data_IF_508916279531
#
_entry.id   IF_508916279531
#
_cell.length_a   1.000
_cell.length_b   1.000
_cell.length_c   1.000
_cell.angle_alpha   90.00
_cell.angle_beta   90.00
_cell.angle_gamma   90.00
#
_symmetry.space_group_name_H-M   'P 1'
#
loop_
_entity.id
_entity.type
_entity.pdbx_description
1 polymer ?
#
# COMPACT_ATOMS: atom_id res chain seq x y z
N UNK A 1 86.37 -1.71 10.08
CA UNK A 1 85.23 -1.04 9.90
C UNK A 1 84.42 -1.59 8.75
N UNK A 2 83.33 -1.99 9.75
CA UNK A 2 82.24 -3.16 8.67
C UNK A 2 81.22 -2.24 8.65
N UNK A 3 80.98 -2.35 6.78
CA UNK A 3 79.97 -1.42 6.74
C UNK A 3 78.45 -2.58 6.14
N UNK A 4 77.46 -2.14 7.75
CA UNK A 4 76.32 -2.98 7.42
C UNK A 4 75.42 -2.19 5.98
N UNK A 5 74.84 -2.68 5.07
CA UNK A 5 73.96 -2.76 4.39
C UNK A 5 72.81 -3.09 4.74
N UNK A 6 71.86 -1.41 5.07
CA UNK A 6 70.56 -1.74 4.93
C UNK A 6 69.82 -2.29 3.93
N UNK A 7 69.06 -2.81 4.10
CA UNK A 7 68.13 -3.70 3.24
C UNK A 7 66.63 -3.35 3.53
N UNK A 8 66.08 -1.96 2.56
CA UNK A 8 64.57 -1.98 2.78
C UNK A 8 64.05 -3.21 1.86
N UNK A 9 62.84 -3.60 2.54
CA UNK A 9 62.11 -4.50 2.00
C UNK A 9 60.74 -3.05 1.72
N UNK A 10 60.65 -3.12 0.44
CA UNK A 10 59.19 -2.20 0.47
C UNK A 10 57.99 -3.47 0.16
N UNK A 11 57.13 -3.44 1.27
CA UNK A 11 56.48 -4.35 0.97
C UNK A 11 55.07 -3.60 -0.23
N UNK A 12 54.88 -3.98 -1.55
CA UNK A 12 54.07 -3.40 -1.99
C UNK A 12 52.77 -4.32 -2.05
N UNK A 13 51.82 -3.24 -1.17
CA UNK A 13 50.22 -3.59 -0.39
C UNK A 13 49.98 -3.29 -1.85
N UNK A 14 49.34 -4.72 -2.81
CA UNK A 14 48.18 -4.79 -3.63
C UNK A 14 46.69 -4.67 -2.95
N UNK A 15 46.69 -3.46 -2.96
CA UNK A 15 45.10 -3.21 -2.45
C UNK A 15 43.80 -4.14 -3.70
N UNK A 16 43.76 -5.47 -2.84
CA UNK A 16 42.60 -5.70 -4.41
C UNK A 16 41.31 -5.40 -3.91
N UNK A 17 40.66 -4.10 -4.29
CA UNK A 17 39.76 -3.44 -4.42
C UNK A 17 38.40 -4.31 -5.22
N UNK A 18 37.95 -5.34 -4.32
CA UNK A 18 36.81 -6.22 -4.26
C UNK A 18 35.41 -4.95 -4.27
N UNK A 19 35.29 -4.40 -5.62
CA UNK A 19 34.24 -4.13 -5.78
C UNK A 19 32.55 -4.97 -5.64
N UNK A 20 32.16 -5.24 -5.03
CA UNK A 20 30.73 -5.48 -4.45
C UNK A 20 30.10 -5.06 -4.84
N UNK A 21 29.15 -5.32 -6.29
CA UNK A 21 28.09 -4.42 -6.74
C UNK A 21 27.01 -4.77 -5.97
N UNK A 22 27.09 -3.36 -4.96
CA UNK A 22 25.83 -3.19 -3.95
C UNK A 22 24.74 -2.96 -5.13
N UNK A 23 23.89 -4.28 -5.53
CA UNK A 23 22.33 -3.66 -5.80
C UNK A 23 21.45 -3.24 -5.12
N UNK A 24 21.68 -1.82 -5.25
CA UNK A 24 20.45 -1.00 -4.65
C UNK A 24 19.49 -2.31 -4.74
N UNK A 25 18.90 -2.37 -3.65
CA UNK A 25 17.44 -2.94 -3.16
C UNK A 25 16.31 -2.13 -4.09
N UNK A 26 15.47 -2.46 -4.02
CA UNK A 26 13.93 -1.67 -5.11
C UNK A 26 13.12 -2.41 -3.90
N UNK A 27 13.13 -1.09 -2.84
CA UNK A 27 12.95 -1.31 -1.53
C UNK A 27 11.06 -0.86 -1.91
N UNK A 28 10.40 -0.04 -2.57
CA UNK A 28 9.50 0.55 -2.64
C UNK A 28 8.50 -1.12 -3.56
N UNK A 29 9.08 -1.97 -4.81
CA UNK A 29 9.11 -2.58 -5.32
C UNK A 29 8.64 -1.95 -6.58
N UNK A 30 9.47 -1.09 -7.51
CA UNK A 30 9.23 -0.18 -8.08
C UNK A 30 8.99 -0.90 -9.55
N UNK A 31 10.01 -2.04 -9.74
CA UNK A 31 9.42 -2.70 -11.28
C UNK A 31 8.55 -3.74 -11.00
N UNK A 32 7.51 -4.19 -10.19
CA UNK A 32 6.38 -4.65 -9.70
C UNK A 32 5.48 -4.52 -10.93
N UNK A 33 5.05 -3.49 -11.25
CA UNK A 33 4.10 -2.90 -12.41
C UNK A 33 4.46 -2.05 -13.22
N UNK A 34 5.71 -1.96 -13.47
CA UNK A 34 6.57 -0.85 -14.57
C UNK A 34 5.98 -1.43 -16.14
N UNK A 35 6.46 -2.83 -16.11
CA UNK A 35 5.62 -3.19 -17.18
C UNK A 35 3.90 -3.21 -17.65
N UNK A 36 3.58 -3.49 -16.83
CA UNK A 36 2.01 -3.46 -16.88
C UNK A 36 1.44 -1.31 -17.05
N UNK A 37 2.29 -1.37 -16.18
CA UNK A 37 2.34 0.51 -16.60
C UNK A 37 2.69 1.00 -17.79
N UNK A 38 3.18 0.37 -18.45
CA UNK A 38 3.83 0.71 -19.70
C UNK A 38 3.41 0.80 -21.00
N UNK A 39 2.31 -0.67 -20.92
CA UNK A 39 1.63 -1.63 -21.69
C UNK A 39 0.42 -0.39 -22.00
N UNK A 40 -0.32 0.12 -20.46
CA UNK A 40 -1.14 0.35 -20.51
C UNK A 40 -1.72 1.85 -20.94
N UNK A 41 -2.66 1.30 -21.67
CA UNK A 41 -3.09 2.90 -22.94
C UNK A 41 -3.30 3.90 -22.09
N UNK A 42 -3.19 5.34 -22.47
CA UNK A 42 -4.31 6.28 -21.80
C UNK A 42 -5.79 5.93 -21.98
N UNK A 43 -6.30 6.68 -20.90
CA UNK A 43 -7.81 6.46 -21.00
C UNK A 43 -8.60 7.03 -22.02
N UNK A 44 -9.68 6.69 -22.74
CA UNK A 44 -10.02 6.65 -23.44
C UNK A 44 -11.20 8.30 -23.10
N UNK A 45 -11.74 8.84 -24.23
CA UNK A 45 -12.42 10.07 -23.77
C UNK A 45 -13.62 9.64 -23.31
N UNK A 46 -13.92 10.47 -22.02
CA UNK A 46 -14.90 9.62 -20.91
C UNK A 46 -14.64 8.42 -20.14
N UNK A 47 -13.40 8.06 -20.41
CA UNK A 47 -13.00 6.80 -19.56
C UNK A 47 -13.07 7.20 -17.96
N UNK A 48 -13.44 6.38 -17.07
CA UNK A 48 -13.71 6.98 -15.61
C UNK A 48 -12.56 5.49 -14.57
N UNK A 49 -11.74 5.78 -15.16
CA UNK A 49 -10.65 4.75 -14.78
C UNK A 49 -10.35 5.11 -13.10
N UNK A 50 -9.94 3.71 -12.43
CA UNK A 50 -10.00 3.80 -11.48
C UNK A 50 -8.60 3.32 -10.75
N UNK A 51 -8.02 3.94 -10.08
CA UNK A 51 -7.08 2.64 -9.19
C UNK A 51 -7.02 2.21 -8.03
N UNK A 52 -6.79 1.15 -7.87
CA UNK A 52 -6.70 0.89 -6.51
C UNK A 52 -5.50 0.04 -6.16
N UNK A 53 -4.57 1.31 -5.22
CA UNK A 53 -3.78 1.13 -4.23
C UNK A 53 -3.64 0.88 -3.17
N UNK A 54 -2.91 -0.47 -2.91
CA UNK A 54 -2.83 -1.02 -1.56
C UNK A 54 -1.99 -2.33 -1.20
N UNK A 55 -2.32 -2.98 -0.44
CA UNK A 55 -1.57 -4.30 -0.22
C UNK A 55 -1.88 -5.26 -0.86
N UNK A 56 -1.68 -6.55 0.44
CA UNK A 56 -1.80 -8.33 -0.69
C UNK A 56 -3.48 -7.89 -0.20
N UNK A 57 -4.23 -7.63 0.48
CA UNK A 57 -5.57 -7.75 0.31
C UNK A 57 -6.37 -6.68 -1.09
N UNK A 58 -5.13 -5.89 -1.81
CA UNK A 58 -5.89 -4.98 -2.74
C UNK A 58 -5.58 -6.00 -4.03
N UNK A 59 -4.02 -6.79 -3.36
CA UNK A 59 -3.61 -7.61 -5.32
C UNK A 59 -4.19 -9.04 -5.16
N UNK A 60 -4.43 -9.77 -4.03
CA UNK A 60 -5.54 -10.58 -3.86
C UNK A 60 -6.86 -10.81 -4.48
N UNK A 61 -7.46 -9.34 -4.33
CA UNK A 61 -9.16 -9.21 -4.85
C UNK A 61 -9.02 -9.57 -6.25
N UNK A 62 -8.07 -9.16 -7.42
CA UNK A 62 -8.29 -9.84 -8.94
C UNK A 62 -8.39 -11.41 -9.13
N UNK A 63 -7.48 -11.92 -8.21
CA UNK A 63 -7.60 -13.13 -8.09
C UNK A 63 -8.81 -14.27 -7.74
N UNK A 64 -9.89 -13.45 -6.70
CA UNK A 64 -10.98 -13.54 -6.03
C UNK A 64 -12.09 -12.94 -7.05
N UNK A 65 -12.09 -12.17 -7.45
CA UNK A 65 -13.22 -11.17 -8.34
C UNK A 65 -12.55 -10.42 -9.34
N UNK A 66 -12.11 -11.42 -10.85
CA UNK A 66 -11.30 -10.71 -11.96
C UNK A 66 -12.15 -9.90 -12.65
N UNK A 67 -13.81 -10.54 -12.31
CA UNK A 67 -14.29 -10.11 -13.54
C UNK A 67 -14.86 -8.51 -12.77
N UNK A 68 -14.77 -7.99 -11.71
CA UNK A 68 -14.81 -6.86 -11.13
C UNK A 68 -13.74 -5.78 -11.85
N UNK A 69 -12.63 -6.20 -11.82
CA UNK A 69 -11.56 -5.60 -12.82
C UNK A 69 -11.48 -5.82 -14.54
N UNK A 70 -11.79 -6.48 -15.10
CA UNK A 70 -12.15 -6.97 -16.59
C UNK A 70 -13.47 -6.70 -16.83
N UNK A 71 -14.33 -5.79 -16.26
CA UNK A 71 -15.65 -5.38 -16.90
C UNK A 71 -15.68 -3.85 -16.26
N UNK A 72 -14.38 -3.28 -15.70
CA UNK A 72 -14.88 -1.99 -15.33
C UNK A 72 -12.97 -1.35 -15.90
N UNK A 73 -12.87 0.06 -16.37
CA UNK A 73 -11.53 0.20 -15.98
C UNK A 73 -10.75 0.40 -14.82
N UNK A 74 -10.68 -0.56 -14.30
CA UNK A 74 -10.49 -0.48 -13.13
C UNK A 74 -8.99 -1.06 -12.77
N UNK A 75 -7.85 -0.57 -12.56
CA UNK A 75 -6.18 -0.83 -12.20
C UNK A 75 -5.97 -1.37 -10.92
N UNK A 76 -5.95 -2.68 -10.76
CA UNK A 76 -4.89 -3.06 -9.39
C UNK A 76 -3.81 -2.57 -9.22
N UNK A 77 -3.37 -2.20 -8.48
CA UNK A 77 -1.69 -1.95 -7.70
C UNK A 77 -1.77 -2.61 -6.16
N UNK A 78 -2.01 -3.34 -6.41
CA UNK A 78 -2.01 -4.18 -4.70
C UNK A 78 -0.34 -4.65 -4.96
N UNK A 79 0.29 -4.70 -3.56
CA UNK A 79 1.18 -5.78 -3.30
C UNK A 79 1.67 -5.89 -2.12
N UNK A 80 1.76 -7.60 -1.93
CA UNK A 80 1.82 -7.83 -0.79
C UNK A 80 2.83 -7.55 0.34
N UNK A 81 2.10 -7.36 1.71
CA UNK A 81 3.23 -6.95 2.73
C UNK A 81 3.42 -5.50 2.64
N UNK A 82 3.17 -4.58 1.84
CA UNK A 82 3.37 -3.12 1.60
C UNK A 82 3.14 -2.49 2.86
N UNK A 83 3.52 -1.54 3.38
CA UNK A 83 3.65 -0.50 3.98
C UNK A 83 2.82 0.91 3.05
N UNK A 84 2.97 1.93 4.33
CA UNK A 84 2.28 3.24 3.64
C UNK A 84 3.81 4.16 2.74
N UNK A 85 4.55 4.11 3.97
CA UNK A 85 6.24 4.53 3.33
C UNK A 85 6.06 4.18 1.74
N UNK A 86 6.18 2.48 1.40
CA UNK A 86 6.79 1.95 0.55
C UNK A 86 5.30 2.58 -0.69
N UNK A 87 3.99 2.65 -0.48
CA UNK A 87 3.23 2.82 -1.63
C UNK A 87 3.12 4.25 -1.51
N UNK A 88 3.75 5.18 -0.60
CA UNK A 88 4.13 6.70 -1.20
C UNK A 88 4.92 6.63 -2.53
N UNK A 89 6.56 6.28 -2.15
CA UNK A 89 7.19 6.21 -2.94
C UNK A 89 7.05 5.63 -4.53
N UNK A 90 6.05 4.65 -4.41
CA UNK A 90 5.13 4.42 -6.19
C UNK A 90 4.07 5.18 -6.06
N UNK A 91 3.47 5.89 -5.50
CA UNK A 91 2.64 6.53 -5.75
C UNK A 91 2.03 7.28 -7.43
N UNK A 92 3.62 8.16 -7.83
CA UNK A 92 3.50 8.53 -8.44
C UNK A 92 3.34 7.44 -10.47
N UNK A 93 4.26 6.35 -10.03
CA UNK A 93 4.11 5.70 -11.25
C UNK A 93 3.01 4.89 -11.46
N UNK A 94 2.99 4.33 -10.21
CA UNK A 94 1.76 3.12 -9.86
C UNK A 94 0.01 3.89 -10.26
N UNK A 95 -0.31 5.58 -9.96
CA UNK A 95 -1.20 5.64 -9.55
C UNK A 95 -1.34 7.49 -10.43
N UNK A 96 -0.32 8.37 -10.25
CA UNK A 96 -0.28 9.54 -10.83
C UNK A 96 -0.68 9.66 -12.46
N UNK A 97 0.65 8.71 -12.82
CA UNK A 97 0.99 8.50 -14.45
C UNK A 97 -0.02 7.41 -14.89
N UNK A 98 -0.89 6.98 -14.14
CA UNK A 98 -1.77 6.31 -15.15
C UNK A 98 -3.08 7.08 -15.60
N UNK A 99 -2.62 8.42 -14.59
CA UNK A 99 -4.03 9.39 -15.18
C UNK A 99 -5.44 8.95 -15.07
N UNK A 100 -6.01 8.47 -13.59
CA UNK A 100 -6.78 7.78 -13.20
C UNK A 100 -8.09 8.92 -12.73
N UNK A 101 -9.39 9.02 -12.99
CA UNK A 101 -10.23 9.76 -12.01
C UNK A 101 -9.99 9.60 -10.67
N UNK A 102 -10.29 8.77 -10.17
CA UNK A 102 -10.03 8.40 -8.74
C UNK A 102 -9.07 7.38 -8.12
N UNK A 103 -9.07 7.03 -7.27
CA UNK A 103 -7.63 6.41 -6.24
C UNK A 103 -8.20 5.72 -5.09
N UNK A 104 -8.55 4.91 -4.97
CA UNK A 104 -9.08 3.87 -3.98
C UNK A 104 -7.63 3.35 -3.08
N UNK A 105 -7.63 3.62 -1.90
CA UNK A 105 -6.39 3.77 -0.51
C UNK A 105 -7.09 2.86 0.15
N UNK A 106 -6.53 1.59 0.29
CA UNK A 106 -6.22 0.62 1.11
C UNK A 106 -4.80 0.25 2.08
N UNK A 107 -4.87 0.82 3.22
CA UNK A 107 -3.39 0.68 3.27
C UNK A 107 -3.31 0.64 4.93
N UNK A 108 -2.30 0.56 5.59
CA UNK A 108 -2.11 0.39 7.38
C UNK A 108 -1.70 -0.58 7.89
N UNK A 109 -2.60 -1.70 7.65
CA UNK A 109 -2.21 -3.27 8.63
C UNK A 109 -1.08 -3.81 8.40
N UNK A 110 -0.43 -3.68 7.31
CA UNK A 110 1.37 -3.56 7.54
C UNK A 110 2.23 -3.25 8.40
N UNK A 111 1.47 -1.67 8.44
CA UNK A 111 2.49 -0.93 9.30
C UNK A 111 2.42 -1.21 10.22
N UNK A 112 1.04 -1.35 11.18
CA UNK A 112 1.23 -1.73 12.57
C UNK A 112 1.41 -3.14 12.61
N UNK A 113 1.56 -4.10 11.49
CA UNK A 113 2.30 -5.15 11.63
C UNK A 113 3.66 -5.13 11.66
N UNK A 114 4.05 -3.47 11.69
CA UNK A 114 5.69 -3.82 11.51
C UNK A 114 6.54 -4.23 10.53
N UNK A 115 6.10 -4.41 9.23
CA UNK A 115 6.60 -5.07 8.29
C UNK A 115 7.91 -4.31 7.80
N UNK A 116 8.12 -3.29 7.90
CA UNK A 116 9.48 -2.14 7.92
C UNK A 116 9.56 -1.27 8.80
N UNK A 117 9.50 -2.08 9.88
CA UNK A 117 9.91 -1.74 11.19
C UNK A 117 8.53 -0.64 11.62
N UNK A 118 9.46 -0.05 13.36
CA UNK A 118 8.38 0.46 14.07
C UNK A 118 7.57 1.71 13.62
N UNK A 119 7.08 2.09 13.45
CA UNK A 119 5.75 2.99 13.17
C UNK A 119 4.60 3.55 13.95
N UNK A 120 4.79 5.03 14.10
CA UNK A 120 3.20 5.15 15.15
C UNK A 120 2.22 5.40 14.07
N UNK A 121 0.91 5.09 14.44
CA UNK A 121 -0.35 5.56 13.88
C UNK A 121 -0.12 6.68 13.61
N UNK A 122 0.09 7.56 13.73
CA UNK A 122 0.27 9.72 12.77
C UNK A 122 1.24 9.23 11.82
N UNK A 123 2.19 8.56 11.97
CA UNK A 123 3.25 8.40 10.68
C UNK A 123 2.93 7.80 9.86
N UNK A 124 1.49 6.73 9.85
CA UNK A 124 0.44 6.31 8.92
C UNK A 124 0.07 7.02 8.17
N UNK A 125 -0.79 7.71 9.35
CA UNK A 125 -1.81 8.53 9.00
C UNK A 125 -1.20 9.98 8.18
N UNK A 126 -0.02 10.00 8.01
CA UNK A 126 0.79 11.41 7.67
C UNK A 126 1.40 10.72 6.18
N UNK A 127 1.51 9.56 5.96
CA UNK A 127 1.67 9.02 4.77
C UNK A 127 0.55 8.87 4.14
N UNK A 128 -0.60 8.39 4.29
CA UNK A 128 -2.10 8.65 3.63
C UNK A 128 -2.35 9.96 3.67
N UNK A 129 -2.83 10.87 3.99
CA UNK A 129 -2.20 12.29 3.89
C UNK A 129 -1.74 12.75 2.69
N UNK A 130 -0.50 12.67 2.51
CA UNK A 130 0.92 12.66 1.80
C UNK A 130 0.22 12.24 -0.02
N UNK A 131 -0.34 10.97 -0.08
CA UNK A 131 -0.94 10.31 -1.22
C UNK A 131 -2.40 10.78 -0.86
N UNK A 132 -3.37 11.52 -0.14
CA UNK A 132 -4.45 12.19 -0.64
C UNK A 132 -3.73 13.16 -1.49
N UNK A 133 -3.33 14.27 -0.64
CA UNK A 133 -2.80 15.48 -1.33
C UNK A 133 -2.38 15.31 -2.61
N UNK A 134 -1.21 14.45 -2.94
CA UNK A 134 -0.55 13.90 -4.06
C UNK A 134 -1.70 13.60 -5.44
N UNK A 135 -3.04 12.80 -4.82
CA UNK A 135 -3.94 12.36 -5.82
C UNK A 135 -4.58 13.72 -6.27
N UNK A 136 -4.96 14.77 -5.07
CA UNK A 136 -5.79 16.01 -5.61
C UNK A 136 -5.24 17.13 -5.81
N UNK A 137 -3.42 17.20 -5.80
CA UNK A 137 -2.39 17.84 -6.83
C UNK A 137 -2.53 17.97 -8.13
N UNK A 138 -3.03 16.15 -8.74
CA UNK A 138 -2.99 16.07 -9.90
C UNK A 138 -4.57 15.72 -10.39
N UNK A 139 -5.33 16.78 -10.07
CA UNK A 139 -7.12 16.13 -10.32
C UNK A 139 -7.68 14.70 -9.48
N UNK A 140 -7.09 14.09 -9.56
CA UNK A 140 -7.64 12.35 -8.81
C UNK A 140 -8.40 13.02 -7.92
N UNK A 141 -9.45 11.85 -8.07
CA UNK A 141 -10.41 11.87 -6.03
C UNK A 141 -10.02 10.69 -5.88
N UNK A 142 -9.29 11.09 -4.37
CA UNK A 142 -9.40 10.01 -3.54
C UNK A 142 -10.24 9.58 -2.77
N UNK A 143 -10.22 8.24 -2.62
CA UNK A 143 -11.17 7.37 -1.66
C UNK A 143 -10.51 6.74 -0.32
N UNK A 144 -10.63 7.07 0.71
CA UNK A 144 -9.72 6.33 1.92
C UNK A 144 -10.70 5.86 2.69
N UNK A 145 -10.03 4.04 2.38
CA UNK A 145 -10.76 2.96 3.27
C UNK A 145 -10.01 3.11 4.26
N UNK A 146 -11.01 2.46 5.12
CA UNK A 146 -11.03 2.11 6.80
C UNK A 146 -9.83 1.21 6.46
N UNK A 147 -8.67 0.95 7.57
CA UNK A 147 -8.11 -0.53 7.70
C UNK A 147 -9.11 -1.62 8.32
N UNK A 148 -9.12 -2.35 7.55
CA UNK A 148 -9.72 -3.38 8.19
C UNK A 148 -9.56 -4.57 9.49
N UNK A 149 -10.95 -4.84 9.90
CA UNK A 149 -10.77 -5.24 11.52
C UNK A 149 -9.29 -6.91 11.09
N UNK A 150 -8.57 -6.33 12.28
CA UNK A 150 -7.95 -7.80 12.74
C UNK A 150 -7.70 -7.86 13.97
N UNK A 151 -8.04 -8.97 14.59
CA UNK A 151 -7.57 -9.22 15.99
C UNK A 151 -6.14 -9.37 16.75
N UNK A 152 -5.48 -10.06 15.99
CA UNK A 152 -3.99 -10.22 15.95
C UNK A 152 -3.37 -10.66 14.79
N UNK A 153 -2.00 -10.36 14.64
CA UNK A 153 -1.22 -11.05 13.30
C UNK A 153 -0.84 -12.18 13.33
N UNK A 154 -1.42 -13.17 12.58
CA UNK A 154 -0.99 -14.54 13.15
C UNK A 154 0.85 -14.82 12.72
N UNK A 155 1.61 -14.05 11.68
CA UNK A 155 2.80 -14.23 11.71
C UNK A 155 3.14 -13.65 12.68
N UNK A 156 3.14 -12.63 13.44
CA UNK A 156 3.37 -11.55 14.54
C UNK A 156 2.69 -10.92 15.71
N UNK A 157 2.61 -11.66 16.32
CA UNK A 157 1.70 -12.05 17.46
C UNK A 157 1.33 -11.23 18.55
N UNK A 158 0.46 -10.54 19.45
CA UNK A 158 0.90 -9.18 20.38
C UNK A 158 1.11 -7.53 19.75
N UNK A 159 0.65 -7.68 18.99
CA UNK A 159 1.06 -6.42 18.62
C UNK A 159 -0.24 -5.24 18.69
N UNK A 160 -1.57 -6.28 18.88
CA UNK A 160 -2.59 -5.27 19.59
C UNK A 160 -3.42 -4.82 18.61
N UNK A 161 -3.56 -5.43 16.76
CA UNK A 161 -4.35 -4.63 15.99
C UNK A 161 -5.45 -4.10 16.11
N UNK A 162 -6.41 -5.06 17.13
CA UNK A 162 -7.58 -5.01 17.32
C UNK A 162 -8.01 -3.34 18.20
N UNK A 163 -6.59 -2.92 18.84
CA UNK A 163 -6.69 -1.70 19.41
C UNK A 163 -6.52 -0.61 18.73
N UNK A 164 -5.25 -0.67 18.07
CA UNK A 164 -4.17 0.29 17.30
C UNK A 164 -5.38 0.52 15.51
N UNK A 165 -6.03 -0.30 15.02
CA UNK A 165 -6.93 -0.51 13.61
C UNK A 165 -7.97 0.96 14.21
N UNK A 166 -9.24 0.46 14.94
CA UNK A 166 -9.82 1.71 15.33
C UNK A 166 -9.47 2.67 15.62
N UNK A 167 -8.07 3.10 16.63
CA UNK A 167 -7.62 4.49 16.26
C UNK A 167 -6.98 4.99 15.32
N UNK A 168 -6.35 4.22 14.16
CA UNK A 168 -6.12 5.05 12.91
C UNK A 168 -7.78 4.90 12.26
N UNK A 169 -7.88 4.20 12.48
CA UNK A 169 -9.17 4.70 11.27
C UNK A 169 -10.29 5.92 11.77
N UNK A 170 -10.54 6.07 13.28
CA UNK A 170 -10.68 7.37 13.78
C UNK A 170 -9.74 8.57 13.26
N UNK A 171 -8.66 8.62 13.15
CA UNK A 171 -7.73 9.86 12.94
C UNK A 171 -7.90 10.22 10.83
N UNK A 172 -8.08 8.75 10.30
CA UNK A 172 -7.75 8.61 9.24
C UNK A 172 -9.64 9.62 8.25
N UNK A 173 -10.44 8.93 9.39
CA UNK A 173 -11.73 9.73 9.46
C UNK A 173 -12.08 11.03 9.09
N UNK A 174 -10.96 11.55 10.52
CA UNK A 174 -11.18 12.77 10.78
C UNK A 174 -10.52 13.80 9.42
N UNK A 175 -9.08 13.32 9.18
CA UNK A 175 -8.58 13.38 7.86
C UNK A 175 -9.33 13.91 6.74
N UNK A 176 -10.29 13.12 6.47
CA UNK A 176 -11.41 12.55 5.37
C UNK A 176 -11.55 14.11 5.00
N UNK A 177 -12.58 14.31 6.58
CA UNK A 177 -13.26 15.05 6.95
C UNK A 177 -12.42 16.51 6.39
N UNK A 178 -11.36 16.86 7.07
CA UNK A 178 -10.65 17.78 6.84
C UNK A 178 -10.28 18.26 5.42
N UNK A 179 -9.74 16.89 5.11
CA UNK A 179 -9.61 17.75 3.24
C UNK A 179 -10.41 17.15 2.61
N UNK A 180 -11.76 17.25 3.07
CA UNK A 180 -12.72 16.88 1.98
C UNK A 180 -13.26 15.91 0.80
N UNK A 181 -12.90 15.18 1.21
CA UNK A 181 -12.62 13.73 0.35
C UNK A 181 -13.39 12.79 1.04
N UNK A 182 -13.65 11.46 0.45
CA UNK A 182 -14.56 10.40 0.53
C UNK A 182 -13.87 9.50 1.65
N UNK A 183 -13.96 9.27 3.00
CA UNK A 183 -14.08 7.79 3.50
C UNK A 183 -15.09 6.37 3.53
N UNK A 184 -14.37 5.58 3.25
CA UNK A 184 -15.35 4.25 3.13
C UNK A 184 -15.14 3.00 3.90
N UNK A 185 -15.87 3.13 5.04
CA UNK A 185 -15.48 2.62 6.30
C UNK A 185 -15.98 0.89 5.91
N UNK A 186 -15.09 0.33 5.38
CA UNK A 186 -15.46 -1.09 5.55
C UNK A 186 -15.30 -2.07 7.10
N UNK A 187 -14.39 -1.06 8.07
CA UNK A 187 -14.11 -1.56 9.34
C UNK A 187 -15.97 -2.08 9.83
N UNK A 188 -16.58 -1.15 9.73
CA UNK A 188 -17.74 -1.31 10.54
C UNK A 188 -18.60 -2.63 9.91
N UNK A 189 -18.67 -2.70 8.71
CA UNK A 189 -19.23 -4.10 7.96
C UNK A 189 -18.91 -5.38 8.38
N UNK A 190 -17.36 -5.17 8.49
CA UNK A 190 -16.67 -6.42 9.03
C UNK A 190 -16.07 -6.85 9.73
N UNK A 191 -16.28 -5.70 10.93
CA UNK A 191 -16.29 -6.31 12.23
C UNK A 191 -17.17 -6.97 13.03
N UNK A 192 -15.94 -8.12 14.45
CA UNK A 192 -16.60 -8.41 15.17
C UNK A 192 -16.74 -8.14 16.39
N UNK A 193 -17.19 -8.79 17.35
CA UNK A 193 -17.32 -8.54 18.84
C UNK A 193 -16.38 -7.96 19.29
N UNK A 194 -14.90 -8.47 19.27
CA UNK A 194 -13.60 -8.97 19.49
C UNK A 194 -12.68 -7.49 18.88
N UNK A 195 -12.95 -6.55 18.13
CA UNK A 195 -12.41 -5.74 17.04
C UNK A 195 -11.55 -6.35 15.73
N UNK A 196 -12.20 -7.74 16.03
CA UNK A 196 -11.36 -8.82 14.89
C UNK A 196 -11.98 -8.68 13.29
N UNK A 197 -11.68 -9.41 12.46
CA UNK A 197 -12.58 -9.96 11.01
C UNK A 197 -13.45 -10.89 11.35
N UNK A 198 -14.96 -10.91 11.35
CA UNK A 198 -15.75 -12.00 11.38
C UNK A 198 -15.51 -13.24 10.89
N UNK A 199 -15.67 -14.28 11.27
CA UNK A 199 -14.70 -15.25 11.07
C UNK A 199 -15.08 -15.82 9.30
N UNK A 200 -16.35 -15.82 8.92
CA UNK A 200 -16.96 -16.14 7.83
C UNK A 200 -16.04 -15.33 6.50
N UNK A 201 -15.50 -14.32 6.86
CA UNK A 201 -14.96 -12.97 6.14
C UNK A 201 -13.53 -12.93 6.05
N UNK A 202 -13.17 -13.70 6.75
CA UNK A 202 -11.36 -14.09 6.71
C UNK A 202 -11.14 -15.13 6.84
N UNK A 203 -9.70 -15.55 6.46
CA UNK A 203 -8.89 -16.78 6.11
C UNK A 203 -7.82 -17.35 7.22
N UNK A 204 -7.41 -16.04 7.97
CA UNK A 204 -6.30 -15.40 8.79
C UNK A 204 -6.27 -14.77 9.33
N UNK A 205 -7.66 -14.35 9.70
CA UNK A 205 -7.54 -13.22 10.80
C UNK A 205 -7.19 -11.91 10.26
N UNK A 206 -7.32 -11.82 8.78
CA UNK A 206 -6.42 -10.72 7.82
C UNK A 206 -6.88 -10.64 6.40
N UNK A 207 -6.64 -11.42 6.26
CA UNK A 207 -6.72 -11.85 4.49
C UNK A 207 -8.21 -12.23 4.29
N UNK A 208 -8.84 -11.76 2.78
CA UNK A 208 -10.36 -11.75 3.21
C UNK A 208 -10.66 -13.08 2.12
N UNK A 209 -11.75 -13.41 2.64
CA UNK A 209 -12.88 -14.33 2.09
C UNK A 209 -13.52 -14.04 0.73
N UNK A 210 -14.06 -14.29 -0.34
CA UNK A 210 -14.96 -14.48 -0.97
C UNK A 210 -15.84 -13.50 -0.88
N UNK A 211 -16.50 -13.60 0.22
CA UNK A 211 -17.53 -13.60 1.17
C UNK A 211 -17.78 -12.09 1.35
N UNK A 212 -16.30 -11.78 1.83
CA UNK A 212 -15.98 -10.53 2.29
C UNK A 212 -15.39 -9.51 1.33
N UNK A 213 -14.88 -9.94 -0.25
CA UNK A 213 -14.11 -9.15 -1.46
C UNK A 213 -16.08 -8.94 -1.83
N UNK A 214 -16.90 -10.21 -1.35
CA UNK A 214 -18.56 -9.85 -2.13
C UNK A 214 -18.96 -8.05 -1.27
N UNK A 215 -18.88 -7.85 0.00
CA UNK A 215 -19.07 -6.86 0.70
C UNK A 215 -18.17 -5.29 0.25
N UNK A 216 -17.05 -5.77 0.09
CA UNK A 216 -16.31 -4.70 -0.17
C UNK A 216 -16.10 -4.16 -1.84
N UNK A 217 -16.53 -4.99 -2.22
CA UNK A 217 -16.86 -5.00 -3.95
C UNK A 217 -18.35 -4.09 -4.02
N UNK A 218 -19.67 -4.31 -3.26
CA UNK A 218 -20.91 -3.19 -3.02
C UNK A 218 -20.32 -2.36 -2.61
N UNK A 219 -19.43 -2.17 -1.62
CA UNK A 219 -19.25 -0.88 -1.26
C UNK A 219 -18.47 0.35 -1.82
N UNK A 220 -17.48 -0.50 -2.59
CA UNK A 220 -16.76 0.87 -3.43
C UNK A 220 -17.35 0.75 -4.45
N UNK A 221 -17.81 -0.15 -5.32
CA UNK A 221 -19.10 0.79 -6.43
C UNK A 221 -19.59 1.84 -6.04
N UNK A 222 -20.36 1.73 -5.12
CA UNK A 222 -20.87 2.61 -4.46
C UNK A 222 -20.60 4.21 -4.59
N UNK A 223 -19.30 3.59 -3.30
CA UNK A 223 -18.22 5.09 -3.25
C UNK A 223 -17.90 5.62 -4.66
N UNK A 224 -17.33 4.68 -5.12
CA UNK A 224 -16.54 5.43 -6.56
C UNK A 224 -17.99 6.20 -7.66
N UNK A 225 -18.76 5.26 -7.58
CA UNK A 225 -20.15 6.18 -8.49
C UNK A 225 -20.40 7.39 -8.16
N UNK A 226 -20.35 7.68 -6.71
CA UNK A 226 -20.53 9.17 -6.01
C UNK A 226 -19.18 10.09 -5.81
N UNK A 227 -18.20 9.52 -6.19
CA UNK A 227 -16.66 10.34 -5.75
C UNK A 227 -16.97 10.67 -8.09
N UNK A 228 -17.42 10.33 -8.42
CA UNK A 228 -17.12 10.37 -9.91
C UNK A 228 -18.27 11.50 -10.57
N UNK A 229 -19.21 11.58 -9.51
CA UNK A 229 -20.10 12.54 -9.62
C UNK A 229 -20.11 14.09 -9.05
N UNK A 230 -19.65 14.31 -7.73
CA UNK A 230 -18.55 15.13 -7.03
C UNK A 230 -17.65 15.78 -7.93
#
# INVERSE_FOLDING_TARGET
>A
MKKQTILWFMISFLGLSITSKVNAQDWPNLEKYKMANAELEAPADGENRVVFMGNSITEMWIGTHPEFFSENPYVNRGIGGQTTPQMLLRFRQDVIDLDPKVVVILAGTNDIAGNTGPVTLEQIHDNILSMVELAKANGIKPIVCSVLPAYDYPWRPGLNPNVKIPKLNALLKDMTKTQNVMYLDYFSEMVDDRNGMQSKLTTDEVHVTKAGYDIMEKMVTEAIANALKS
#
